data_IF_164067490257
#
_entry.id   IF_164067490257
#
_cell.length_a   1.000
_cell.length_b   1.000
_cell.length_c   1.000
_cell.angle_alpha   90.00
_cell.angle_beta   90.00
_cell.angle_gamma   90.00
#
_symmetry.space_group_name_H-M   'P 1'
#
loop_
_entity.id
_entity.type
_entity.pdbx_description
1 polymer ?
#
# COMPACT_ATOMS: atom_id res chain seq x y z
N UNK A 1 0.19 -2.54 -8.26
CA UNK A 1 -0.13 -2.31 -6.96
C UNK A 1 0.08 -1.00 -6.56
N UNK A 2 -0.30 -0.28 -5.93
CA UNK A 2 -0.29 0.84 -4.99
C UNK A 2 -0.68 0.15 -3.59
N UNK A 3 0.73 0.88 -2.49
CA UNK A 3 0.31 1.33 -0.87
C UNK A 3 0.43 2.35 -0.67
N UNK A 4 -0.16 2.94 -0.11
CA UNK A 4 -0.34 4.48 0.78
C UNK A 4 -0.54 4.09 1.85
N UNK A 5 0.20 4.83 3.15
CA UNK A 5 0.29 5.16 3.81
C UNK A 5 1.16 6.02 4.63
N UNK A 6 1.05 6.67 5.83
CA UNK A 6 0.89 8.16 6.29
C UNK A 6 2.82 7.88 7.10
N UNK A 7 3.60 8.59 6.94
CA UNK A 7 5.01 8.25 7.65
C UNK A 7 5.09 8.75 9.19
N UNK A 8 4.06 9.78 9.49
CA UNK A 8 3.49 9.95 10.93
C UNK A 8 2.77 8.92 11.35
N UNK A 9 2.03 7.84 10.53
CA UNK A 9 1.85 6.41 11.34
C UNK A 9 2.12 5.73 12.36
N UNK A 10 2.60 6.20 13.49
CA UNK A 10 3.68 5.55 14.41
C UNK A 10 3.22 4.54 14.75
N UNK A 11 1.58 4.96 15.56
CA UNK A 11 1.14 4.07 16.54
C UNK A 11 1.03 2.46 16.41
N UNK A 12 1.70 2.00 17.65
CA UNK A 12 1.88 0.37 17.18
C UNK A 12 0.71 -0.59 17.93
N UNK A 13 -0.39 0.13 18.81
CA UNK A 13 -1.24 -0.10 19.63
C UNK A 13 -2.29 -1.34 18.96
N UNK A 14 -2.94 -0.45 17.97
CA UNK A 14 -3.70 -1.29 16.68
C UNK A 14 -3.25 -2.51 16.11
N UNK A 15 -2.00 -2.65 15.57
CA UNK A 15 -1.92 -3.14 14.96
C UNK A 15 -0.60 -4.54 15.59
N UNK A 16 -0.36 -4.49 16.97
CA UNK A 16 0.51 -5.67 17.49
C UNK A 16 -0.70 -6.52 17.94
N UNK A 17 -0.37 -7.51 17.73
CA UNK A 17 -0.79 -9.19 18.03
C UNK A 17 -0.43 -9.40 19.16
N UNK A 18 -1.08 -9.37 20.04
CA UNK A 18 -0.72 -10.13 21.54
C UNK A 18 -0.79 -11.56 21.18
N UNK A 19 0.33 -12.33 21.41
CA UNK A 19 -0.32 -14.10 22.05
C UNK A 19 -1.39 -14.06 22.56
N UNK A 20 -2.42 -15.35 22.01
CA UNK A 20 -2.93 -15.43 22.77
C UNK A 20 -4.87 -15.01 21.73
N UNK A 21 -4.25 -13.86 21.54
CA UNK A 21 -5.25 -12.94 20.57
C UNK A 21 -6.17 -13.46 19.33
N UNK A 22 -7.43 -13.08 19.42
CA UNK A 22 -8.26 -13.31 17.95
C UNK A 22 -7.24 -13.48 16.39
N UNK A 23 -6.14 -12.82 16.17
CA UNK A 23 -5.93 -12.50 15.23
C UNK A 23 -4.36 -12.83 15.21
N UNK A 24 -3.61 -13.43 16.31
CA UNK A 24 -2.43 -13.40 16.42
C UNK A 24 -2.05 -14.75 16.11
N UNK A 25 -0.86 -15.10 15.48
CA UNK A 25 -0.11 -16.21 14.96
C UNK A 25 1.42 -16.48 14.89
N UNK A 26 2.35 -17.09 15.22
CA UNK A 26 3.51 -16.89 15.07
C UNK A 26 4.00 -15.93 13.77
N UNK A 27 5.53 -15.08 13.99
CA UNK A 27 5.33 -14.18 13.04
C UNK A 27 4.80 -13.34 12.76
N UNK A 28 3.72 -13.07 13.40
CA UNK A 28 2.48 -11.97 13.03
C UNK A 28 2.90 -10.34 12.80
N UNK A 29 3.89 -10.32 14.00
CA UNK A 29 4.49 -9.09 13.96
C UNK A 29 5.89 -9.22 13.31
N UNK A 30 6.35 -9.83 12.62
CA UNK A 30 7.52 -9.76 11.84
C UNK A 30 7.59 -8.60 10.93
N UNK A 31 7.02 -8.41 10.42
CA UNK A 31 6.87 -7.26 9.17
C UNK A 31 7.01 -6.31 9.95
N UNK A 32 7.01 -5.49 11.11
CA UNK A 32 7.15 -4.55 11.45
C UNK A 32 6.50 -4.07 12.77
N UNK A 33 6.99 -2.57 13.50
CA UNK A 33 6.00 -2.58 13.98
C UNK A 33 5.25 -1.15 14.30
N UNK A 34 5.52 -0.64 13.30
CA UNK A 34 4.96 0.48 12.58
C UNK A 34 4.02 0.29 11.46
N UNK A 35 2.81 1.17 11.15
CA UNK A 35 2.19 0.88 9.79
C UNK A 35 3.15 1.21 8.61
N UNK A 36 3.75 2.02 8.47
CA UNK A 36 4.77 2.60 7.52
C UNK A 36 6.25 1.25 7.45
N UNK A 37 7.09 0.57 8.78
CA UNK A 37 7.52 -0.62 8.50
C UNK A 37 6.87 -1.69 7.58
N UNK A 38 5.26 -1.72 8.27
CA UNK A 38 4.55 -3.18 7.51
C UNK A 38 4.89 -2.76 6.56
N UNK A 39 4.15 -1.78 5.55
CA UNK A 39 3.73 -1.18 4.38
C UNK A 39 4.93 -1.49 3.46
N UNK A 40 6.57 -0.81 4.09
CA UNK A 40 7.81 -1.94 3.00
C UNK A 40 7.79 -2.65 3.30
N UNK A 41 7.65 -3.96 4.41
CA UNK A 41 7.78 -5.20 4.10
C UNK A 41 6.40 -5.83 3.50
N UNK A 42 5.71 -5.45 3.35
CA UNK A 42 4.50 -5.71 2.12
C UNK A 42 4.75 -5.81 0.90
N UNK A 43 5.26 -4.07 0.56
CA UNK A 43 5.95 -3.42 -0.92
C UNK A 43 7.38 -4.95 -1.28
N UNK A 44 7.91 -4.93 -0.37
CA UNK A 44 8.87 -5.87 -0.61
C UNK A 44 8.94 -6.96 -1.37
N UNK A 45 7.84 -7.75 0.02
CA UNK A 45 7.25 -9.63 -0.41
C UNK A 45 6.44 -9.45 -1.70
N UNK A 46 5.76 -8.15 -2.23
CA UNK A 46 5.27 -7.93 -3.24
C UNK A 46 5.73 -8.03 -4.14
N UNK A 47 7.08 -7.38 -4.21
CA UNK A 47 8.18 -7.21 -5.56
C UNK A 47 8.67 -8.74 -5.76
N UNK A 48 9.16 -8.92 -4.09
CA UNK A 48 9.73 -10.41 -4.72
C UNK A 48 8.81 -11.51 -5.49
N UNK A 49 7.32 -11.70 -5.52
CA UNK A 49 6.75 -12.05 -6.05
C UNK A 49 6.06 -11.77 -7.18
N UNK A 50 6.73 -10.54 -7.99
CA UNK A 50 6.61 -10.20 -9.78
C UNK A 50 5.64 -8.77 -9.58
N UNK A 51 5.23 -8.38 -8.39
CA UNK A 51 4.28 -7.39 -8.56
C UNK A 51 5.03 -6.02 -8.81
N UNK A 52 4.27 -5.41 -9.39
CA UNK A 52 5.49 -3.96 -9.98
C UNK A 52 5.07 -2.98 -8.78
N UNK A 53 4.87 -2.64 -7.31
CA UNK A 53 4.62 -2.22 -6.87
C UNK A 53 4.59 -0.20 -6.63
N UNK A 54 3.96 0.41 -6.29
CA UNK A 54 4.40 1.78 -6.27
C UNK A 54 3.44 1.79 -4.69
N UNK A 55 4.97 2.39 -4.10
CA UNK A 55 4.75 2.82 -2.61
C UNK A 55 4.40 4.30 -2.18
N UNK A 56 3.60 4.44 -2.05
CA UNK A 56 3.21 6.90 -1.77
C UNK A 56 3.35 6.76 -0.14
N UNK A 57 4.61 6.89 0.51
CA UNK A 57 4.79 7.43 1.69
C UNK A 57 4.23 9.13 1.91
N UNK A 58 3.15 9.60 2.82
CA UNK A 58 2.47 10.53 2.81
C UNK A 58 3.47 11.40 4.07
N UNK A 59 4.39 12.36 3.70
CA UNK A 59 5.16 13.03 4.58
C UNK A 59 3.80 13.54 5.49
N UNK A 60 4.36 13.88 7.27
CA UNK A 60 2.80 14.58 8.15
C UNK A 60 1.90 13.85 8.28
N UNK A 61 1.65 12.54 7.37
CA UNK A 61 0.20 11.92 7.78
C UNK A 61 0.28 10.94 8.43
N UNK A 62 -0.62 10.67 9.39
CA UNK A 62 -0.58 9.72 10.95
C UNK A 62 -1.85 9.10 10.44
N UNK A 63 -2.38 8.32 10.42
CA UNK A 63 -3.82 7.66 10.43
C UNK A 63 -4.62 8.30 9.99
N UNK A 64 -4.87 8.88 8.84
CA UNK A 64 -5.77 9.35 8.14
C UNK A 64 -5.96 9.27 6.74
N UNK A 65 -6.74 8.43 6.37
CA UNK A 65 -7.35 7.77 5.07
C UNK A 65 -7.81 9.01 4.29
N UNK A 66 -8.46 10.10 4.50
CA UNK A 66 -9.07 10.95 3.86
C UNK A 66 -7.64 11.85 2.90
N UNK A 67 -7.05 11.86 3.36
CA UNK A 67 -5.34 12.18 2.84
C UNK A 67 -5.06 11.22 2.12
N UNK A 68 -5.25 10.03 1.99
CA UNK A 68 -5.01 9.09 1.18
C UNK A 68 -5.80 8.67 -0.30
N UNK A 69 -6.92 9.82 -0.38
CA UNK A 69 -7.76 9.77 -1.99
C UNK A 69 -7.55 10.32 -2.55
N UNK A 70 -6.29 11.67 -2.84
CA UNK A 70 -5.61 11.74 -3.67
C UNK A 70 -4.71 11.19 -4.53
N UNK A 71 -3.89 10.55 -3.58
CA UNK A 71 -2.71 9.83 -4.27
C UNK A 71 -3.55 8.84 -5.02
N UNK A 72 -4.32 7.97 -4.35
CA UNK A 72 -5.26 6.80 -4.74
C UNK A 72 -6.02 7.03 -6.03
N UNK A 73 -6.75 8.47 -5.93
CA UNK A 73 -6.80 9.03 -7.39
C UNK A 73 -6.48 8.74 -8.85
N UNK A 74 -5.23 9.91 -8.00
CA UNK A 74 -3.81 10.24 -9.53
C UNK A 74 -3.66 8.55 -9.94
N UNK A 75 -3.21 7.82 -9.18
CA UNK A 75 -3.12 6.17 -9.62
C UNK A 75 -3.80 5.19 -10.67
N UNK A 76 -5.13 5.52 -10.50
CA UNK A 76 -6.08 5.12 -10.72
C UNK A 76 -6.44 5.62 -12.21
N UNK A 77 -6.23 7.09 -12.46
CA UNK A 77 -6.48 7.73 -12.96
C UNK A 77 -5.45 7.76 -14.33
N UNK A 78 -4.02 7.62 -14.04
CA UNK A 78 -2.85 7.23 -15.00
C UNK A 78 -3.19 5.85 -15.05
N UNK A 79 -3.54 4.54 -14.61
CA UNK A 79 -3.75 3.50 -15.09
C UNK A 79 -5.01 3.28 -16.28
N UNK A 80 -6.09 3.70 -15.70
CA UNK A 80 -7.15 4.07 -16.62
C UNK A 80 -7.03 4.84 -18.18
N UNK A 81 -5.91 5.55 -18.26
CA UNK A 81 -5.60 6.32 -19.70
C UNK A 81 -4.57 5.57 -20.08
N UNK A 82 -3.64 5.10 -19.40
CA UNK A 82 -2.75 4.20 -20.10
C UNK A 82 -3.46 3.09 -20.68
N UNK A 83 -4.77 2.30 -20.31
CA UNK A 83 -5.57 1.41 -20.82
C UNK A 83 -6.44 1.75 -22.04
N UNK A 84 -6.66 3.53 -21.71
CA UNK A 84 -7.65 3.62 -23.23
C UNK A 84 -6.60 4.03 -24.26
N UNK A 85 -5.28 4.16 -23.92
CA UNK A 85 -4.13 5.19 -25.00
C UNK A 85 -3.73 3.26 -26.03
N UNK A 86 -3.84 2.67 -24.72
CA UNK A 86 -3.78 1.18 -25.48
C UNK A 86 -4.38 0.29 -25.94
N UNK A 87 -5.60 0.30 -25.83
CA UNK A 87 -6.97 0.22 -26.96
C UNK A 87 -7.31 0.71 -28.10
N UNK A 88 -6.29 2.03 -28.21
CA UNK A 88 -6.72 3.14 -29.27
C UNK A 88 -5.63 1.85 -30.31
N UNK A 89 -4.55 1.16 -30.17
CA UNK A 89 -3.68 0.81 -31.08
C UNK A 89 -4.42 -0.25 -31.83
N UNK A 90 -5.45 -1.17 -31.42
CA UNK A 90 -6.25 -2.25 -31.82
C UNK A 90 -6.76 -2.44 -32.71
N UNK A 91 -7.47 -1.53 -33.53
CA UNK A 91 -8.47 -1.40 -34.12
C UNK A 91 -8.28 -1.56 -35.64
N UNK A 92 -8.65 -2.35 -36.22
CA UNK A 92 -8.06 -1.79 -38.30
C UNK A 92 -9.41 -1.22 -38.58
N UNK A 93 -9.08 -0.06 -39.27
CA UNK A 93 -10.05 1.10 -40.04
C UNK A 93 -10.01 -0.11 -41.33
#
# INVERSE_FOLDING_TARGET
VQIVVGEADLETWEITHREGGAHWMPGANDAGGTRPERARTLARALEAVGCRVRLNMIPNMAHDGAKAVDPVQGFLAEILHGLRMGGRRGAPG
#
